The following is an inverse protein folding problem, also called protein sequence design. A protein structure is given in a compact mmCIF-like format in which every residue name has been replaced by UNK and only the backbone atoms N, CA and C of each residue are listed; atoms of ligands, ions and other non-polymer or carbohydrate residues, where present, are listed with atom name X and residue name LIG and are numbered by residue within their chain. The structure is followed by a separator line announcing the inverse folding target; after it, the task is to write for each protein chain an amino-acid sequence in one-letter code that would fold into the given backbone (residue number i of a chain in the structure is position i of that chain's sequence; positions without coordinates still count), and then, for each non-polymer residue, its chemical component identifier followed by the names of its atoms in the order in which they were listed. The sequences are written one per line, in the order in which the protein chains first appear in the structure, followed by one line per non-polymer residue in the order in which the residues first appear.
data_IF_236933542898
#
_entry.id   IF_236933542898
#
_cell.length_a   1.000
_cell.length_b   1.000
_cell.length_c   1.000
_cell.angle_alpha   90.00
_cell.angle_beta   90.00
_cell.angle_gamma   90.00
#
_symmetry.space_group_name_H-M   'P 1'
#
loop_
_entity.id
_entity.type
_entity.pdbx_description
1 polymer ?
#
# COMPACT_ATOMS: atom_id res chain seq x y z
N UNK A 1 40.97 -65.18 -1.39
CA UNK A 1 40.94 -65.19 -0.16
C UNK A 1 42.02 -63.92 0.46
N UNK A 2 41.16 -62.67 0.27
CA UNK A 2 41.75 -61.19 1.02
C UNK A 2 41.21 -60.12 1.21
N UNK A 3 39.87 -60.19 0.81
CA UNK A 3 38.62 -59.10 0.87
C UNK A 3 38.33 -59.38 2.31
N UNK A 4 38.23 -60.92 3.24
CA UNK A 4 37.18 -60.77 4.25
C UNK A 4 38.09 -60.35 5.56
N UNK A 5 39.54 -60.23 5.75
CA UNK A 5 40.60 -60.20 6.83
C UNK A 5 40.53 -58.71 6.67
N UNK A 6 40.65 -57.67 6.06
CA UNK A 6 40.83 -56.64 5.71
C UNK A 6 39.36 -55.87 6.49
N UNK A 7 38.00 -56.05 5.84
CA UNK A 7 36.90 -55.88 6.65
C UNK A 7 36.87 -55.82 8.09
N UNK A 8 37.60 -56.89 8.32
CA UNK A 8 37.28 -57.67 9.83
C UNK A 8 38.10 -56.62 10.55
N UNK A 9 39.43 -56.09 10.27
CA UNK A 9 40.36 -55.47 11.12
C UNK A 9 39.54 -54.36 11.01
N UNK A 10 38.96 -53.46 9.63
CA UNK A 10 38.79 -52.13 9.73
C UNK A 10 37.20 -51.64 10.63
N UNK A 11 36.21 -52.84 10.61
CA UNK A 11 34.84 -53.13 11.56
C UNK A 11 35.95 -53.06 13.30
N UNK A 12 36.86 -53.91 13.12
CA UNK A 12 37.47 -53.33 14.95
C UNK A 12 37.82 -51.93 15.32
N UNK A 13 38.53 -51.29 14.41
CA UNK A 13 39.06 -49.93 14.99
C UNK A 13 38.17 -48.94 14.50
N UNK A 14 36.73 -49.65 14.04
CA UNK A 14 35.99 -48.05 13.85
C UNK A 14 35.07 -48.50 15.25
N UNK A 15 34.61 -49.62 16.16
CA UNK A 15 33.83 -50.16 17.08
C UNK A 15 34.98 -49.66 18.27
N UNK A 16 36.18 -49.30 18.54
CA UNK A 16 37.15 -48.97 19.23
C UNK A 16 37.09 -47.45 19.39
N UNK A 17 36.76 -46.87 17.83
CA UNK A 17 36.87 -45.59 18.07
C UNK A 17 35.46 -44.89 18.47
N UNK A 18 34.60 -45.46 17.91
CA UNK A 18 33.29 -44.71 18.72
C UNK A 18 32.74 -45.01 20.10
N UNK A 19 33.30 -45.81 20.55
CA UNK A 19 33.55 -46.61 21.70
C UNK A 19 34.19 -45.25 22.55
N UNK A 20 35.63 -44.97 22.38
CA UNK A 20 36.31 -43.87 23.06
C UNK A 20 35.31 -42.58 22.78
N UNK A 21 35.26 -42.43 21.89
CA UNK A 21 34.38 -40.62 21.68
C UNK A 21 33.07 -41.08 22.61
N UNK A 22 32.40 -42.07 22.56
CA UNK A 22 30.74 -41.88 23.39
C UNK A 22 31.53 -41.84 25.33
N UNK A 23 32.57 -42.73 25.16
CA UNK A 23 33.42 -42.79 26.88
C UNK A 23 33.55 -41.50 27.01
N UNK A 24 34.11 -40.61 25.96
CA UNK A 24 34.80 -39.19 26.53
C UNK A 24 33.34 -38.67 26.76
N UNK A 25 32.02 -38.83 26.01
CA UNK A 25 31.27 -37.76 26.11
C UNK A 25 30.29 -38.03 27.32
N UNK A 26 30.19 -39.30 27.75
CA UNK A 26 29.98 -39.92 29.01
C UNK A 26 30.65 -39.47 29.76
N UNK A 27 31.62 -39.32 30.29
CA UNK A 27 32.22 -38.89 31.10
C UNK A 27 32.49 -37.83 31.33
N UNK A 28 32.75 -36.79 29.94
CA UNK A 28 32.28 -35.25 30.33
C UNK A 28 30.67 -35.11 31.02
N UNK A 29 30.00 -35.54 30.54
CA UNK A 29 28.60 -35.62 31.24
C UNK A 29 28.23 -35.80 32.38
N UNK A 30 28.84 -36.81 33.06
CA UNK A 30 28.82 -36.87 34.20
C UNK A 30 28.96 -35.86 34.89
N UNK A 31 29.80 -34.46 34.54
CA UNK A 31 30.07 -33.60 35.73
C UNK A 31 28.96 -32.40 35.64
N UNK A 32 28.32 -32.59 34.69
CA UNK A 32 26.92 -31.95 34.61
C UNK A 32 25.39 -32.63 35.04
N UNK A 33 25.18 -34.05 34.50
CA UNK A 33 24.72 -34.82 35.42
C UNK A 33 25.11 -36.24 35.03
N UNK A 34 25.06 -36.65 36.14
CA UNK A 34 25.37 -38.37 36.75
C UNK A 34 24.59 -39.00 36.20
N UNK A 35 23.46 -39.18 35.68
CA UNK A 35 22.43 -39.81 35.19
C UNK A 35 22.63 -39.76 33.62
N UNK A 36 22.67 -38.71 33.43
CA UNK A 36 23.12 -38.43 31.68
C UNK A 36 24.35 -39.02 31.14
N UNK A 37 25.48 -39.07 32.20
CA UNK A 37 26.65 -39.35 31.86
C UNK A 37 26.43 -40.81 32.04
N UNK A 38 25.70 -41.93 33.10
CA UNK A 38 25.55 -43.16 32.53
C UNK A 38 24.74 -43.75 31.60
N UNK A 39 24.18 -43.02 31.18
CA UNK A 39 23.12 -43.31 30.21
C UNK A 39 24.02 -43.59 28.73
N UNK A 40 25.06 -42.50 28.73
CA UNK A 40 25.72 -42.26 27.44
C UNK A 40 27.29 -43.43 27.78
N UNK A 41 27.66 -43.36 29.20
CA UNK A 41 28.61 -45.17 29.41
C UNK A 41 28.11 -46.57 28.76
N UNK A 42 27.11 -46.18 29.14
CA UNK A 42 25.89 -47.50 28.44
C UNK A 42 25.62 -47.99 27.46
N UNK A 43 25.81 -46.60 26.34
CA UNK A 43 25.73 -47.09 25.09
C UNK A 43 27.16 -46.79 24.70
N UNK A 44 28.34 -46.55 25.48
CA UNK A 44 29.28 -46.94 24.94
C UNK A 44 29.77 -48.18 24.88
N UNK A 45 29.26 -49.02 26.24
CA UNK A 45 29.92 -50.29 26.35
C UNK A 45 29.43 -51.57 25.35
N UNK A 46 28.25 -51.24 24.56
CA UNK A 46 28.27 -52.45 23.79
C UNK A 46 28.83 -51.96 22.60
N UNK A 47 29.80 -51.39 22.31
CA UNK A 47 30.88 -50.74 21.50
C UNK A 47 32.44 -51.78 21.74
N UNK A 48 31.83 -52.12 22.72
CA UNK A 48 33.17 -53.04 23.73
C UNK A 48 32.81 -54.97 23.13
N UNK A 49 34.14 -55.43 22.54
CA UNK A 49 33.64 -56.46 21.96
C UNK A 49 33.26 -57.72 23.20
N UNK A 50 34.33 -57.87 24.56
CA UNK A 50 34.21 -58.40 25.70
C UNK A 50 32.97 -58.25 25.98
N UNK A 51 32.34 -57.26 26.30
CA UNK A 51 30.93 -56.82 26.81
C UNK A 51 29.84 -57.79 25.98
N UNK A 52 29.62 -57.04 25.32
CA UNK A 52 28.92 -58.44 23.70
C UNK A 52 28.95 -59.84 23.83
N UNK A 53 30.08 -60.22 24.33
CA UNK A 53 30.27 -62.04 24.20
C UNK A 53 29.57 -62.10 25.80
N UNK A 54 29.80 -61.37 27.10
CA UNK A 54 29.37 -61.80 28.29
C UNK A 54 27.57 -61.70 27.99
N UNK A 55 27.06 -60.57 27.41
CA UNK A 55 25.76 -60.34 26.78
C UNK A 55 25.15 -61.42 26.29
N UNK A 56 25.61 -62.01 25.29
CA UNK A 56 25.47 -62.96 24.69
C UNK A 56 25.28 -64.39 25.08
N UNK A 57 26.30 -64.67 26.36
CA UNK A 57 26.44 -65.78 27.19
C UNK A 57 25.18 -65.69 28.57
N UNK A 58 24.79 -64.64 28.53
CA UNK A 58 24.21 -64.51 29.78
C UNK A 58 22.85 -64.44 29.05
N UNK A 59 22.63 -63.54 28.44
CA UNK A 59 20.86 -63.68 27.83
C UNK A 59 20.58 -64.07 26.71
N UNK A 60 21.38 -64.62 25.53
CA UNK A 60 21.43 -65.21 24.05
C UNK A 60 21.11 -64.35 23.67
N UNK A 61 21.26 -63.15 23.50
CA UNK A 61 20.81 -62.12 22.64
C UNK A 61 22.15 -61.65 21.39
N UNK A 62 22.03 -62.09 20.74
CA UNK A 62 23.44 -61.18 19.02
C UNK A 62 23.28 -59.74 18.92
N UNK A 63 24.52 -59.17 19.28
CA UNK A 63 24.14 -57.75 19.05
C UNK A 63 24.70 -56.81 17.77
N UNK A 64 23.85 -57.11 17.18
CA UNK A 64 23.74 -56.82 15.68
C UNK A 64 24.17 -55.48 15.21
N UNK A 65 24.98 -55.06 13.80
CA UNK A 65 24.98 -53.79 14.03
C UNK A 65 23.73 -52.71 13.89
N UNK A 66 22.48 -53.05 13.25
CA UNK A 66 21.79 -52.74 13.46
C UNK A 66 20.84 -52.12 14.71
N UNK A 67 20.51 -53.33 16.22
CA UNK A 67 20.92 -52.86 16.90
C UNK A 67 21.70 -51.86 17.89
N UNK A 68 23.03 -52.04 17.57
CA UNK A 68 24.23 -51.16 17.98
C UNK A 68 23.27 -49.17 17.49
N UNK A 69 22.90 -49.18 16.40
CA UNK A 69 22.43 -48.09 15.89
C UNK A 69 21.56 -47.72 16.57
N UNK A 70 20.48 -48.18 16.47
CA UNK A 70 18.70 -48.40 17.59
C UNK A 70 19.37 -47.66 18.91
N UNK A 71 19.72 -48.83 19.81
CA UNK A 71 20.19 -48.16 21.25
C UNK A 71 21.47 -47.07 21.48
N UNK A 72 22.28 -46.59 20.29
CA UNK A 72 22.91 -45.27 20.88
C UNK A 72 21.93 -44.31 20.33
N UNK A 73 21.03 -44.50 19.31
CA UNK A 73 20.46 -43.12 18.63
C UNK A 73 19.26 -43.19 20.33
N UNK A 74 18.71 -44.13 20.75
CA UNK A 74 17.70 -44.02 22.26
C UNK A 74 18.50 -43.45 23.24
N UNK A 75 19.44 -43.76 23.73
CA UNK A 75 20.92 -43.64 24.56
C UNK A 75 21.34 -41.77 24.21
N UNK A 76 21.28 -41.58 23.02
CA UNK A 76 21.76 -40.30 22.78
C UNK A 76 20.48 -38.76 22.75
N UNK A 77 19.33 -39.49 22.41
CA UNK A 77 18.22 -38.97 22.83
C UNK A 77 17.79 -38.58 24.11
N UNK A 78 17.65 -39.56 24.87
CA UNK A 78 17.37 -39.47 26.10
C UNK A 78 18.67 -38.54 26.66
N UNK A 79 19.91 -38.85 26.48
CA UNK A 79 21.01 -38.07 26.96
C UNK A 79 20.73 -36.42 26.24
N UNK A 80 20.43 -35.97 25.21
CA UNK A 80 19.73 -34.78 25.06
C UNK A 80 18.78 -34.26 25.96
N UNK A 81 17.82 -34.93 25.90
CA UNK A 81 16.79 -34.24 27.05
C UNK A 81 17.23 -34.04 28.14
N UNK A 82 17.71 -35.30 28.94
CA UNK A 82 18.46 -35.14 30.65
C UNK A 82 19.20 -34.19 30.53
N UNK A 83 20.07 -34.09 29.91
CA UNK A 83 21.31 -32.82 29.61
C UNK A 83 20.21 -31.24 29.69
N UNK A 84 19.45 -31.45 28.64
CA UNK A 84 18.43 -30.00 28.41
C UNK A 84 18.20 -29.62 29.72
N UNK A 85 17.13 -30.57 30.44
CA UNK A 85 16.43 -30.68 31.52
C UNK A 85 17.47 -30.32 32.54
N UNK A 86 18.78 -30.71 32.85
CA UNK A 86 19.42 -29.66 33.75
C UNK A 86 20.06 -28.77 33.58
N UNK A 87 20.20 -28.53 32.37
CA UNK A 87 20.81 -27.28 32.10
C UNK A 87 19.97 -26.45 32.14
N UNK A 88 18.81 -26.55 31.61
CA UNK A 88 17.46 -25.51 32.22
C UNK A 88 17.45 -25.11 33.84
N UNK A 89 17.34 -26.66 34.51
CA UNK A 89 17.37 -26.04 36.04
C UNK A 89 18.20 -25.14 36.54
N UNK A 90 19.33 -25.65 35.62
CA UNK A 90 20.97 -24.75 36.27
C UNK A 90 20.69 -23.28 35.63
N UNK A 91 20.29 -23.07 35.01
CA UNK A 91 20.04 -21.63 34.21
C UNK A 91 19.00 -20.73 34.71
N UNK A 92 17.42 -21.72 35.71
CA UNK A 92 16.71 -21.34 36.14
C UNK A 92 17.05 -21.00 37.48
N UNK A 93 18.08 -21.68 37.82
CA UNK A 93 18.32 -21.23 39.76
C UNK A 93 19.02 -20.18 39.50
N UNK A 94 20.02 -19.99 38.68
CA UNK A 94 21.18 -18.81 38.08
C UNK A 94 20.53 -17.71 38.26
N UNK A 95 19.15 -17.65 37.31
CA UNK A 95 18.52 -16.64 36.55
C UNK A 95 17.81 -16.65 38.34
N UNK A 96 16.91 -17.29 39.02
CA UNK A 96 16.29 -16.93 40.57
C UNK A 96 17.33 -16.19 40.94
N UNK A 97 18.40 -15.96 41.11
CA UNK A 97 19.29 -15.79 42.50
C UNK A 97 20.00 -14.60 42.41
N UNK A 98 20.15 -14.43 40.42
CA UNK A 98 20.29 -12.70 40.23
C UNK A 98 19.05 -11.85 40.07
N UNK A 99 18.43 -12.52 40.01
CA UNK A 99 16.47 -11.79 39.85
C UNK A 99 16.86 -11.63 41.88
N UNK A 100 16.85 -12.03 42.40
CA UNK A 100 17.10 -12.37 43.75
C UNK A 100 17.93 -11.01 44.68
N UNK A 101 19.04 -11.14 44.19
CA UNK A 101 20.50 -10.06 43.69
C UNK A 101 19.88 -9.41 43.60
N UNK A 102 19.60 -8.41 42.83
CA UNK A 102 19.02 -7.87 41.95
C UNK A 102 17.77 -6.94 42.63
N UNK A 103 16.75 -7.72 42.90
CA UNK A 103 15.93 -7.35 43.79
C UNK A 103 16.23 -6.87 45.35
N UNK A 104 17.12 -7.24 46.04
CA UNK A 104 17.64 -7.09 47.14
C UNK A 104 18.10 -5.54 47.23
N UNK A 105 19.65 -5.49 45.85
CA UNK A 105 20.15 -4.36 45.53
C UNK A 105 19.04 -2.85 45.97
N UNK A 106 18.26 -3.54 44.73
CA UNK A 106 16.99 -2.52 44.03
C UNK A 106 16.72 -2.10 45.57
N UNK A 107 15.95 -3.02 46.49
CA UNK A 107 15.31 -2.32 47.67
C UNK A 107 16.56 -1.58 48.61
N UNK A 108 17.70 -2.52 48.43
CA UNK A 108 18.62 -1.26 49.48
C UNK A 108 18.86 -0.15 49.14
N UNK A 109 19.04 0.34 47.55
CA UNK A 109 19.30 1.55 47.17
C UNK A 109 17.61 2.27 47.03
N UNK A 110 16.65 1.36 47.36
CA UNK A 110 15.61 2.30 47.62
C UNK A 110 15.80 3.03 48.75
N UNK A 111 16.34 2.04 50.27
CA UNK A 111 15.99 2.19 51.61
C UNK A 111 17.30 3.45 51.66
N UNK A 112 18.25 3.21 50.85
CA UNK A 112 19.72 4.23 51.22
C UNK A 112 19.04 5.72 50.50
N UNK A 113 18.03 5.57 49.48
CA UNK A 113 17.36 6.88 48.72
C UNK A 113 16.33 7.90 49.87
N UNK A 114 15.65 6.41 50.54
CA UNK A 114 14.48 7.34 51.61
C UNK A 114 15.22 7.49 52.84
N UNK A 115 16.72 6.66 53.54
CA UNK A 115 16.98 8.09 54.59
C UNK A 115 18.03 9.09 54.01
N UNK A 116 18.55 8.73 52.81
CA UNK A 116 19.14 10.26 51.99
C UNK A 116 18.23 11.56 51.60
N UNK A 117 17.05 10.82 51.61
CA UNK A 117 16.15 12.04 51.25
C UNK A 117 15.41 12.65 53.16
N UNK A 118 15.03 11.70 53.78
CA UNK A 118 14.73 12.16 55.27
C UNK A 118 15.81 13.26 55.89
N UNK A 119 16.96 12.94 55.61
CA UNK A 119 17.84 13.63 56.34
C UNK A 119 18.16 14.83 55.55
N UNK A 120 18.23 15.08 54.23
CA UNK A 120 18.02 15.85 53.00
C UNK A 120 16.15 16.81 52.69
N UNK A 121 16.10 16.46 53.01
CA UNK A 121 13.94 17.02 52.68
C UNK A 121 13.92 18.61 52.54
N UNK A 122 14.68 19.15 53.61
CA UNK A 122 14.37 20.72 53.22
C UNK A 122 15.91 21.24 52.32
N UNK A 123 17.01 20.81 52.40
CA UNK A 123 17.89 21.27 51.24
C UNK A 123 17.01 21.18 49.82
N UNK A 124 16.67 19.77 49.58
CA UNK A 124 16.05 19.24 48.28
C UNK A 124 14.90 20.45 48.09
N UNK A 125 14.08 20.44 48.57
CA UNK A 125 12.52 21.06 48.68
C UNK A 125 13.74 23.09 48.34
N UNK A 126 14.40 23.00 49.47
CA UNK A 126 15.01 25.03 48.47
C UNK A 126 15.65 25.10 47.30
N UNK A 127 16.68 23.75 47.23
CA UNK A 127 17.02 23.83 45.67
C UNK A 127 16.11 23.58 44.64
N UNK A 128 14.94 22.44 44.79
CA UNK A 128 14.07 22.43 43.39
C UNK A 128 13.37 23.88 43.62
N UNK A 129 12.91 24.35 44.24
CA UNK A 129 12.41 25.71 44.71
C UNK A 129 13.27 27.06 44.00
N UNK A 130 14.67 27.03 43.81
CA UNK A 130 15.91 27.51 43.47
C UNK A 130 15.83 27.35 41.93
N UNK A 131 15.24 26.47 41.66
CA UNK A 131 15.40 25.73 40.12
C UNK A 131 14.19 26.87 39.20
N UNK A 132 12.71 26.31 40.23
CA UNK A 132 11.70 26.78 39.81
C UNK A 132 11.99 28.46 39.88
N UNK A 133 12.72 29.00 40.66
CA UNK A 133 12.61 30.80 40.54
C UNK A 133 13.53 31.09 39.36
N UNK A 134 14.30 30.23 38.79
CA UNK A 134 15.12 30.26 37.65
C UNK A 134 14.27 30.03 36.68
N UNK A 135 13.58 29.39 36.51
CA UNK A 135 12.40 29.33 35.66
C UNK A 135 13.20 27.58 34.68
N UNK A 136 14.06 27.50 35.49
CA UNK A 136 14.69 25.89 35.24
C UNK A 136 14.56 24.33 35.54
N UNK A 137 12.87 24.50 35.11
CA UNK A 137 12.28 23.52 34.67
C UNK A 137 12.97 21.96 34.39
N UNK A 138 13.59 22.13 33.66
CA UNK A 138 14.54 21.02 33.10
C UNK A 138 15.31 20.69 34.59
N UNK A 139 16.16 21.23 35.14
CA UNK A 139 16.75 20.60 36.11
C UNK A 139 16.11 20.49 37.29
N UNK A 140 14.69 20.96 37.52
CA UNK A 140 13.81 21.11 38.30
C UNK A 140 13.26 19.51 38.89
N UNK A 141 13.15 19.14 37.22
CA UNK A 141 12.02 17.69 37.00
C UNK A 141 13.37 16.52 37.53
N UNK A 142 14.04 16.87 36.72
CA UNK A 142 15.69 16.22 37.02
C UNK A 142 15.78 15.76 38.37
N UNK A 143 15.73 16.81 39.40
CA UNK A 143 16.07 16.90 40.20
C UNK A 143 14.47 15.80 41.31
N UNK A 144 13.58 16.29 40.91
CA UNK A 144 12.31 16.05 41.94
C UNK A 144 12.29 14.22 41.04
N UNK A 145 12.21 14.15 39.79
CA UNK A 145 12.50 12.53 39.27
C UNK A 145 13.35 11.58 40.50
N UNK A 146 14.70 12.48 40.66
CA UNK A 146 15.60 11.26 40.96
C UNK A 146 15.36 11.31 42.97
N UNK A 147 14.45 12.17 43.38
CA UNK A 147 14.10 11.63 44.53
C UNK A 147 12.70 11.35 44.62
N UNK A 148 11.96 11.51 43.69
CA UNK A 148 10.29 10.91 43.72
C UNK A 148 10.04 9.43 44.63
N UNK A 149 9.00 9.69 45.16
CA UNK A 149 8.52 8.24 45.85
C UNK A 149 9.78 7.94 46.69
N UNK A 150 10.52 8.72 47.08
CA UNK A 150 11.54 7.95 48.07
C UNK A 150 10.89 8.75 49.62
N UNK A 151 10.13 8.30 49.74
CA UNK A 151 9.10 8.82 51.30
C UNK A 151 9.25 10.17 51.91
N UNK A 152 8.99 11.43 51.11
CA UNK A 152 8.76 12.66 51.36
C UNK A 152 7.12 12.91 50.39
N UNK A 153 6.17 13.31 51.14
CA UNK A 153 5.14 13.98 50.49
C UNK A 153 5.38 15.41 49.91
N UNK A 154 6.29 16.13 50.31
CA UNK A 154 6.44 17.72 50.35
C UNK A 154 6.95 17.45 48.88
N UNK A 155 8.06 16.50 48.57
CA UNK A 155 8.69 16.63 47.67
C UNK A 155 8.34 16.08 46.25
N UNK A 156 7.43 14.96 46.55
CA UNK A 156 6.74 14.40 45.57
C UNK A 156 5.67 15.58 45.13
N UNK A 157 5.08 16.06 45.58
CA UNK A 157 3.75 17.63 45.60
C UNK A 157 4.32 18.40 45.27
N UNK A 158 5.98 18.95 45.50
CA UNK A 158 6.99 19.67 44.57
C UNK A 158 6.90 19.05 43.20
N UNK A 159 7.13 17.92 43.04
CA UNK A 159 7.99 17.43 41.71
C UNK A 159 6.55 17.49 40.65
N UNK A 160 5.34 16.95 41.53
CA UNK A 160 3.95 17.40 40.49
C UNK A 160 3.80 18.91 40.06
N UNK A 161 4.18 19.68 41.28
CA UNK A 161 4.21 21.23 40.69
C UNK A 161 5.00 21.40 39.45
N UNK A 162 6.14 21.37 39.75
CA UNK A 162 7.08 21.21 38.76
C UNK A 162 6.82 20.77 37.20
N UNK A 163 6.31 19.60 37.17
CA UNK A 163 6.02 19.26 36.13
C UNK A 163 4.53 20.03 35.37
N UNK A 164 3.90 19.97 36.15
CA UNK A 164 2.61 20.98 35.90
C UNK A 164 2.56 21.96 35.17
N UNK A 165 4.36 22.94 35.75
CA UNK A 165 4.69 24.19 35.01
C UNK A 165 5.60 24.19 34.03
N UNK A 166 6.09 22.76 34.15
CA UNK A 166 7.04 22.77 32.78
C UNK A 166 5.81 22.21 32.10
N UNK A 167 4.83 21.71 31.96
CA UNK A 167 3.94 21.09 30.81
C UNK A 167 3.31 22.29 30.44
N UNK A 168 3.23 23.49 31.37
CA UNK A 168 2.15 25.10 30.39
C UNK A 168 3.36 25.09 30.08
N UNK A 169 4.97 25.48 30.40
CA UNK A 169 5.68 26.57 29.72
C UNK A 169 5.82 25.59 28.27
N UNK A 170 5.79 24.63 27.74
CA UNK A 170 6.23 24.06 26.66
C UNK A 170 5.04 24.21 26.10
N UNK A 171 3.65 24.23 26.20
CA UNK A 171 2.42 24.37 26.33
C UNK A 171 2.47 25.67 25.73
N UNK A 172 3.00 26.77 26.19
CA UNK A 172 3.04 28.04 26.21
C UNK A 172 4.12 28.44 24.97
N UNK A 173 5.34 27.87 24.81
CA UNK A 173 6.37 28.09 23.53
C UNK A 173 5.76 27.19 22.32
N UNK A 174 5.34 26.16 22.38
CA UNK A 174 4.15 24.87 21.59
C UNK A 174 3.42 25.96 21.03
N UNK A 175 2.97 26.88 21.46
CA UNK A 175 1.75 28.28 20.97
C UNK A 175 2.35 28.95 19.93
N UNK A 176 3.24 29.89 20.63
CA UNK A 176 4.08 30.98 20.15
C UNK A 176 4.72 30.35 18.72
N UNK A 177 5.21 28.94 18.52
CA UNK A 177 6.03 28.36 17.07
C UNK A 177 5.08 28.05 16.44
N UNK A 178 3.58 27.62 16.83
CA UNK A 178 3.12 27.44 15.71
C UNK A 178 2.43 28.26 15.33
N UNK A 179 2.15 29.60 16.44
CA UNK A 179 1.93 31.41 16.26
C UNK A 179 2.27 31.60 14.64
N UNK A 180 3.75 31.90 14.88
CA UNK A 180 5.14 32.07 13.98
C UNK A 180 4.77 31.13 12.67
N UNK A 181 4.65 29.67 12.47
CA UNK A 181 4.49 29.34 11.40
C UNK A 181 3.34 29.40 10.85
N UNK A 182 1.92 29.82 11.39
CA UNK A 182 0.50 30.23 11.03
C UNK A 182 1.26 31.26 9.91
N UNK A 183 1.77 32.39 10.40
CA UNK A 183 2.17 33.49 9.56
C UNK A 183 3.12 33.52 8.23
N UNK A 184 3.21 32.40 7.90
CA UNK A 184 4.35 32.27 7.14
C UNK A 184 3.36 31.10 6.13
N UNK A 185 2.67 30.00 6.35
CA UNK A 185 1.73 29.15 5.68
C UNK A 185 0.73 30.33 4.73
N UNK A 186 0.65 29.76 3.22
CA UNK A 186 0.10 30.47 2.53
C UNK A 186 -1.70 30.16 2.70
N UNK A 187 -2.34 30.96 3.00
CA UNK A 187 -3.69 31.41 2.78
C UNK A 187 -4.37 30.16 1.70
N UNK A 188 -4.18 30.08 1.15
CA UNK A 188 -4.63 29.19 -0.03
C UNK A 188 -4.09 27.80 0.29
N UNK A 189 -3.26 27.27 1.37
CA UNK A 189 -2.55 25.74 1.66
C UNK A 189 -3.34 25.48 2.96
N UNK A 190 -5.10 25.35 2.75
CA UNK A 190 -6.36 24.92 3.24
C UNK A 190 -5.25 23.46 4.03
N UNK A 191 -5.03 22.86 3.74
CA UNK A 191 -4.56 21.52 4.52
C UNK A 191 -3.09 22.01 5.58
N UNK A 192 -2.45 22.33 5.46
CA UNK A 192 -1.27 23.42 6.19
C UNK A 192 -2.09 24.04 7.17
N UNK A 193 -3.02 25.31 7.04
CA UNK A 193 -3.42 25.66 7.80
C UNK A 193 -4.87 24.86 8.62
N UNK A 194 -5.22 23.86 8.32
CA UNK A 194 -5.93 22.89 9.02
C UNK A 194 -5.16 22.20 10.05
N UNK A 195 -4.18 21.65 9.73
CA UNK A 195 -3.21 21.20 10.78
C UNK A 195 -2.26 21.76 11.74
N UNK A 196 -2.57 23.28 11.77
CA UNK A 196 -1.34 23.85 12.47
C UNK A 196 -2.78 24.80 13.27
N UNK A 197 -4.20 24.98 13.24
CA UNK A 197 -5.15 25.25 13.87
C UNK A 197 -5.37 24.21 14.70
N UNK A 198 -5.59 23.02 14.35
CA UNK A 198 -5.92 21.73 15.28
C UNK A 198 -5.08 21.76 16.32
N UNK A 199 -3.90 21.58 16.14
CA UNK A 199 -2.99 21.42 17.21
C UNK A 199 -2.29 22.76 17.59
N UNK A 200 -2.91 24.48 17.18
CA UNK A 200 -3.57 24.96 17.88
C UNK A 200 -4.63 25.06 19.09
N UNK A 201 -5.98 24.25 18.51
CA UNK A 201 -6.99 23.99 19.49
C UNK A 201 -6.81 23.20 20.15
N UNK A 202 -5.58 22.14 20.18
CA UNK A 202 -5.65 21.28 21.55
C UNK A 202 -5.19 22.11 22.62
N UNK A 203 -4.18 23.01 21.89
CA UNK A 203 -3.78 23.90 23.42
C UNK A 203 -4.96 25.29 23.82
N UNK A 204 -5.42 25.64 23.12
CA UNK A 204 -5.86 26.62 23.49
C UNK A 204 -7.40 26.41 22.23
N UNK A 205 -8.75 26.03 22.92
CA UNK A 205 -10.11 26.10 22.35
C UNK A 205 -10.78 27.31 21.45
N UNK A 206 -10.52 28.32 21.84
CA UNK A 206 -10.42 29.12 20.54
C UNK A 206 -10.33 29.39 19.21
N UNK A 207 -9.15 28.31 18.73
CA UNK A 207 -8.92 28.01 17.65
C UNK A 207 -9.74 26.84 16.80
N UNK A 208 -10.49 26.12 17.90
CA UNK A 208 -11.36 25.52 17.43
C UNK A 208 -11.78 25.77 16.06
N UNK A 209 -12.51 26.82 16.11
CA UNK A 209 -13.46 27.59 14.75
C UNK A 209 -12.97 27.23 13.52
N UNK A 210 -11.35 28.01 13.63
CA UNK A 210 -10.52 27.98 12.66
C UNK A 210 -10.37 26.54 12.04
N UNK A 211 -9.71 25.51 13.18
CA UNK A 211 -9.47 24.03 12.98
C UNK A 211 -10.52 23.97 11.93
N UNK A 212 -11.96 23.94 12.44
CA UNK A 212 -12.95 23.22 11.44
C UNK A 212 -13.64 24.16 10.51
N UNK A 213 -13.08 24.92 10.37
CA UNK A 213 -13.18 26.07 8.94
C UNK A 213 -12.27 25.85 8.03
N UNK A 214 -10.66 25.51 7.99
CA UNK A 214 -9.88 25.46 7.03
C UNK A 214 -10.03 23.57 6.77
N UNK A 215 -10.03 22.79 7.82
CA UNK A 215 -10.79 21.23 7.53
C UNK A 215 -11.53 20.98 6.28
N UNK A 216 -12.50 21.82 6.52
CA UNK A 216 -13.93 22.01 5.37
C UNK A 216 -13.55 22.24 4.42
N UNK A 217 -12.87 23.77 4.15
CA UNK A 217 -12.16 24.03 2.94
C UNK A 217 -11.38 22.99 2.42
N UNK A 218 -10.30 22.85 2.64
CA UNK A 218 -9.43 21.45 2.86
C UNK A 218 -10.35 20.26 2.29
N UNK A 219 -11.19 19.41 2.42
CA UNK A 219 -11.91 18.64 2.18
C UNK A 219 -12.53 18.81 1.03
N UNK A 220 -13.60 20.58 0.79
CA UNK A 220 -14.17 21.00 -0.51
C UNK A 220 -12.93 20.98 -1.82
N UNK A 221 -12.13 21.56 -1.29
CA UNK A 221 -11.19 21.59 -2.36
C UNK A 221 -10.75 20.03 -3.58
N UNK A 222 -10.13 19.27 -2.15
CA UNK A 222 -10.38 17.79 -2.56
C UNK A 222 -11.11 17.10 -3.45
N UNK A 223 -12.46 17.44 -2.99
CA UNK A 223 -13.87 17.36 -3.55
C UNK A 223 -13.55 17.64 -5.52
N UNK A 224 -13.64 19.28 -5.05
CA UNK A 224 -13.34 19.91 -6.72
C UNK A 224 -12.54 19.53 -7.38
N UNK A 225 -11.15 19.10 -6.80
CA UNK A 225 -10.04 18.78 -7.48
C UNK A 225 -10.35 17.35 -8.18
N UNK A 226 -10.88 16.37 -7.53
CA UNK A 226 -11.35 14.67 -7.94
C UNK A 226 -12.39 15.29 -8.88
N UNK A 227 -13.47 15.83 -8.64
CA UNK A 227 -14.30 16.59 -9.62
C UNK A 227 -13.59 16.72 -11.28
N UNK A 228 -13.15 18.05 -10.97
CA UNK A 228 -12.71 18.21 -12.05
C UNK A 228 -11.47 17.24 -12.81
N UNK A 229 -10.75 16.54 -12.15
CA UNK A 229 -9.62 15.39 -12.82
C UNK A 229 -10.58 14.30 -13.30
N UNK A 230 -11.46 13.92 -12.62
CA UNK A 230 -12.62 12.84 -13.38
C UNK A 230 -13.48 13.94 -14.37
N UNK A 231 -13.42 14.88 -14.48
CA UNK A 231 -14.20 15.54 -15.90
C UNK A 231 -13.29 15.96 -16.91
N UNK A 232 -11.76 16.01 -16.46
CA UNK A 232 -11.04 15.99 -17.35
C UNK A 232 -10.52 14.30 -18.08
N UNK A 233 -10.29 13.46 -17.35
CA UNK A 233 -10.52 12.30 -17.87
C UNK A 233 -11.70 11.16 -18.55
N UNK A 234 -12.79 11.86 -17.78
CA UNK A 234 -13.83 11.78 -19.18
C UNK A 234 -13.65 12.75 -20.51
N UNK A 235 -13.34 13.57 -20.63
CA UNK A 235 -13.17 14.29 -21.58
C UNK A 235 -12.57 13.72 -22.42
N UNK A 236 -10.91 13.45 -21.77
CA UNK A 236 -9.93 12.65 -22.46
C UNK A 236 -10.49 11.21 -23.16
N UNK A 237 -10.90 10.52 -22.37
CA UNK A 237 -12.01 9.71 -22.64
C UNK A 237 -12.41 9.71 -23.55
N UNK A 238 -13.72 9.99 -23.65
CA UNK A 238 -14.77 10.44 -25.01
C UNK A 238 -13.47 10.95 -25.93
N UNK A 239 -12.66 12.10 -25.90
CA UNK A 239 -11.68 12.44 -27.30
C UNK A 239 -11.24 11.07 -27.81
N UNK A 240 -10.46 10.19 -26.83
CA UNK A 240 -9.75 9.50 -27.77
C UNK A 240 -10.67 8.01 -27.96
N UNK A 241 -11.90 8.06 -27.86
CA UNK A 241 -13.61 7.30 -28.61
C UNK A 241 -14.08 8.02 -29.89
N UNK A 242 -13.92 9.03 -29.79
CA UNK A 242 -13.85 9.87 -30.96
C UNK A 242 -15.35 10.19 -30.85
N UNK A 243 -15.85 10.45 -29.59
CA UNK A 243 -17.55 10.89 -28.91
C UNK A 243 -17.19 12.32 -28.84
N UNK A 244 -16.35 13.04 -28.63
CA UNK A 244 -16.48 14.57 -28.78
C UNK A 244 -15.51 15.03 -30.29
N UNK A 245 -15.91 16.38 -30.55
CA UNK A 245 -15.44 16.74 -31.98
C UNK A 245 -13.51 16.62 -31.50
N UNK A 246 -13.21 15.81 -32.57
CA UNK A 246 -11.81 15.95 -33.59
C UNK A 246 -11.09 16.95 -34.55
N UNK A 247 -10.12 18.02 -34.44
CA UNK A 247 -10.24 18.58 -35.54
C UNK A 247 -8.93 18.01 -35.75
N UNK A 248 -8.35 17.90 -37.53
CA UNK A 248 -7.64 17.88 -37.96
C UNK A 248 -7.45 18.74 -39.75
N UNK A 249 -5.95 18.93 -39.70
CA UNK A 249 -5.58 20.14 -40.42
C UNK A 249 -4.80 18.95 -41.61
N UNK A 250 -4.85 19.06 -43.01
CA UNK A 250 -3.92 18.24 -43.97
C UNK A 250 -3.53 19.53 -45.07
N UNK A 251 -2.85 19.22 -45.97
CA UNK A 251 -2.67 20.03 -47.23
C UNK A 251 -3.21 19.47 -48.04
N UNK A 252 -4.21 19.83 -48.96
CA UNK A 252 -4.31 19.66 -50.34
C UNK A 252 -3.30 18.98 -51.66
N UNK A 253 -2.58 18.15 -51.39
CA UNK A 253 -1.75 18.41 -52.19
C UNK A 253 -1.12 18.39 -54.15
N UNK A 254 -2.64 18.92 -54.42
CA UNK A 254 -3.02 19.80 -55.42
C UNK A 254 -2.63 20.87 -55.63
N UNK A 255 -3.69 21.34 -54.45
CA UNK A 255 -3.86 22.60 -54.33
C UNK A 255 -2.67 23.54 -53.63
N UNK A 256 -1.71 22.74 -52.74
CA UNK A 256 -0.91 23.26 -51.57
C UNK A 256 -1.61 23.90 -50.54
N UNK A 257 -3.28 24.10 -50.29
CA UNK A 257 -3.74 24.96 -49.68
C UNK A 257 -4.09 23.33 -48.24
N UNK A 258 -4.41 24.38 -47.73
CA UNK A 258 -5.17 23.99 -45.84
C UNK A 258 -6.40 23.38 -46.31
N UNK A 259 -6.80 21.99 -45.93
CA UNK A 259 -7.92 21.16 -46.07
C UNK A 259 -8.34 20.95 -44.15
N UNK A 260 -9.40 21.72 -44.10
CA UNK A 260 -9.57 21.69 -42.64
C UNK A 260 -10.48 20.24 -42.72
N UNK A 261 -10.92 19.77 -41.40
CA UNK A 261 -11.88 18.71 -40.93
C UNK A 261 -12.04 18.64 -39.32
N UNK A 262 -13.28 18.46 -38.86
CA UNK A 262 -13.68 18.35 -37.78
C UNK A 262 -15.11 16.70 -37.94
N UNK A 263 -14.51 16.02 -36.73
CA UNK A 263 -15.13 14.77 -36.58
C UNK A 263 -15.45 14.41 -35.48
N UNK A 264 -16.86 13.47 -35.62
CA UNK A 264 -16.99 12.97 -34.35
C UNK A 264 -18.17 11.63 -34.79
N UNK A 265 -17.38 10.55 -33.88
CA UNK A 265 -18.25 9.47 -33.56
C UNK A 265 -19.42 9.44 -32.87
N UNK A 266 -20.60 8.76 -33.55
CA UNK A 266 -22.13 8.30 -32.84
C UNK A 266 -21.94 7.78 -31.43
N UNK A 267 -22.53 8.00 -30.67
CA UNK A 267 -22.39 8.14 -28.78
C UNK A 267 -23.39 6.52 -29.27
N UNK A 268 -24.19 6.17 -30.07
CA UNK A 268 -24.86 4.96 -30.15
C UNK A 268 -23.61 4.01 -31.17
N UNK A 269 -23.63 2.83 -30.64
CA UNK A 269 -23.64 1.92 -31.35
C UNK A 269 -24.49 1.00 -32.45
N UNK A 270 -23.89 0.33 -33.81
CA UNK A 270 -24.78 -0.60 -34.39
C UNK A 270 -24.05 -2.13 -34.45
N UNK A 271 -25.11 -2.79 -35.04
CA UNK A 271 -24.27 -4.38 -35.51
C UNK A 271 -25.31 -4.28 -36.56
N UNK A 272 -24.47 -4.61 -37.88
CA UNK A 272 -24.82 -4.75 -38.47
C UNK A 272 -24.97 -6.48 -39.47
N UNK A 273 -26.02 -7.05 -39.78
CA UNK A 273 -25.74 -8.68 -40.75
C UNK A 273 -24.68 -8.89 -41.49
N UNK A 274 -24.29 -9.91 -41.89
CA UNK A 274 -23.49 -10.14 -42.60
C UNK A 274 -23.72 -9.96 -44.19
N UNK A 275 -23.27 -8.85 -44.66
CA UNK A 275 -21.47 -9.08 -44.92
C UNK A 275 -21.01 -7.64 -44.02
N UNK A 276 -21.68 -7.33 -43.22
CA UNK A 276 -20.84 -5.93 -42.55
C UNK A 276 -21.28 -6.54 -41.06
N UNK A 277 -20.82 -7.37 -40.40
CA UNK A 277 -21.11 -7.60 -38.88
C UNK A 277 -19.82 -7.33 -38.27
N UNK A 278 -20.11 -6.87 -37.15
CA UNK A 278 -19.55 -6.07 -35.65
C UNK A 278 -19.73 -4.97 -35.49
N UNK A 279 -19.65 -4.57 -34.12
CA UNK A 279 -20.21 -3.52 -33.44
C UNK A 279 -19.28 -2.36 -33.86
N UNK A 280 -20.09 -1.29 -34.80
CA UNK A 280 -19.46 -0.47 -34.92
C UNK A 280 -20.28 1.43 -34.42
N UNK A 281 -19.58 2.21 -35.03
CA UNK A 281 -20.40 3.98 -35.35
C UNK A 281 -20.03 4.49 -36.41
N UNK A 282 -21.10 5.11 -36.77
CA UNK A 282 -21.10 6.04 -37.55
C UNK A 282 -19.90 7.37 -37.17
N UNK A 283 -19.77 8.02 -38.28
CA UNK A 283 -18.71 9.12 -38.18
C UNK A 283 -19.53 10.45 -38.95
N UNK A 284 -19.86 11.52 -38.51
CA UNK A 284 -19.58 13.01 -38.40
C UNK A 284 -19.20 13.35 -39.01
N UNK A 285 -18.56 14.24 -40.38
CA UNK A 285 -17.89 15.05 -40.53
C UNK A 285 -18.04 16.41 -40.92
N UNK A 286 -17.66 16.87 -40.95
CA UNK A 286 -17.36 18.83 -41.40
C UNK A 286 -16.04 19.10 -41.91
N UNK A 287 -15.92 19.26 -43.45
CA UNK A 287 -14.83 19.22 -43.78
C UNK A 287 -14.90 20.87 -44.98
N UNK A 288 -13.62 21.60 -44.87
CA UNK A 288 -13.36 22.73 -45.72
C UNK A 288 -12.52 22.16 -46.67
N UNK A 289 -12.77 22.14 -47.80
CA UNK A 289 -11.79 22.08 -49.02
C UNK A 289 -11.26 22.83 -49.52
N UNK A 290 -10.20 22.90 -49.85
CA UNK A 290 -10.05 24.47 -50.90
C UNK A 290 -10.09 24.04 -52.71
N UNK A 291 -10.79 23.34 -52.86
CA UNK A 291 -11.31 23.17 -54.21
C UNK A 291 -12.73 22.91 -54.17
N UNK A 292 -13.46 22.12 -53.22
CA UNK A 292 -14.91 21.83 -52.84
C UNK A 292 -15.47 22.51 -52.39
N UNK A 293 -15.73 23.51 -51.54
CA UNK A 293 -15.65 24.10 -50.13
C UNK A 293 -16.32 23.19 -49.15
N UNK A 294 -17.17 23.82 -48.52
CA UNK A 294 -17.35 23.06 -47.20
C UNK A 294 -18.63 22.05 -47.38
N UNK A 295 -18.34 20.60 -46.96
CA UNK A 295 -19.03 20.04 -46.78
C UNK A 295 -19.53 19.19 -45.74
N UNK A 296 -20.54 18.37 -45.52
CA UNK A 296 -20.94 17.47 -43.75
C UNK A 296 -21.14 16.17 -44.78
N UNK A 297 -20.77 15.09 -44.22
CA UNK A 297 -21.13 13.82 -44.62
C UNK A 297 -21.05 12.55 -42.87
N UNK A 298 -22.25 11.92 -43.60
CA UNK A 298 -22.15 10.82 -42.54
C UNK A 298 -21.49 9.37 -43.21
N UNK A 299 -20.84 8.77 -42.43
CA UNK A 299 -19.79 7.61 -42.79
C UNK A 299 -20.26 6.37 -42.22
N UNK A 300 -19.69 5.25 -42.55
CA UNK A 300 -20.13 3.82 -41.39
C UNK A 300 -18.90 2.92 -42.21
N UNK A 301 -18.26 2.27 -41.64
CA UNK A 301 -17.02 2.00 -41.48
C UNK A 301 -17.53 0.71 -42.38
N UNK A 302 -18.38 -0.53 -42.12
CA UNK A 302 -18.97 -1.28 -42.43
C UNK A 302 -20.19 -1.32 -42.70
N UNK A 303 -20.79 -1.06 -44.08
CA UNK A 303 -22.20 -1.03 -44.25
C UNK A 303 -22.68 0.15 -45.68
N UNK A 304 -23.47 -0.31 -46.39
CA UNK A 304 -23.58 0.19 -47.43
C UNK A 304 -25.34 1.13 -47.68
N UNK A 305 -25.07 2.55 -47.21
CA UNK A 305 -26.32 3.45 -47.42
C UNK A 305 -26.91 2.78 -48.76
N UNK A 306 -28.49 2.92 -48.44
CA UNK A 306 -29.58 3.16 -49.57
C UNK A 306 -30.04 4.77 -49.72
N UNK A 307 -29.78 5.11 -50.91
CA UNK A 307 -30.00 6.42 -51.51
C UNK A 307 -31.83 5.27 -52.37
N UNK A 308 -32.85 6.43 -52.20
CA UNK A 308 -33.38 6.30 -53.53
C UNK A 308 -32.94 6.18 -55.07
N UNK A 309 -34.30 5.71 -55.67
CA UNK A 309 -33.91 6.13 -57.66
C UNK A 309 -33.90 7.57 -57.59
N UNK A 310 -34.90 8.14 -57.58
CA UNK A 310 -35.22 9.98 -57.58
C UNK A 310 -35.09 10.55 -56.45
N UNK A 311 -34.65 10.37 -55.15
CA UNK A 311 -34.20 11.19 -53.93
C UNK A 311 -33.29 10.40 -53.27
N UNK A 312 -31.89 10.90 -52.75
CA UNK A 312 -31.23 10.50 -51.28
C UNK A 312 -32.09 11.91 -50.21
N UNK A 313 -32.18 11.11 -49.25
CA UNK A 313 -32.61 12.01 -48.22
C UNK A 313 -32.26 11.38 -46.95
N UNK A 314 -31.69 12.10 -45.69
CA UNK A 314 -31.62 11.62 -44.24
C UNK A 314 -32.90 12.36 -43.47
N UNK A 315 -33.41 11.74 -42.50
CA UNK A 315 -33.81 12.61 -41.60
C UNK A 315 -33.21 13.33 -40.38
N UNK A 316 -33.14 13.97 -40.21
CA UNK A 316 -32.09 14.96 -39.10
C UNK A 316 -32.86 15.30 -38.02
N UNK A 317 -32.53 15.21 -37.15
CA UNK A 317 -33.39 16.02 -35.63
C UNK A 317 -32.17 16.56 -34.96
N UNK A 318 -32.16 17.76 -34.85
CA UNK A 318 -31.17 18.61 -33.69
C UNK A 318 -31.47 19.07 -32.59
N UNK A 319 -31.29 18.73 -31.32
CA UNK A 319 -31.13 17.80 -29.81
C UNK A 319 -33.17 18.13 -29.50
N UNK A 320 -33.84 18.91 -29.10
CA UNK A 320 -35.11 18.77 -28.95
C UNK A 320 -35.93 19.17 -30.15
N UNK A 321 -35.28 20.07 -31.11
CA UNK A 321 -35.99 20.20 -32.24
C UNK A 321 -36.95 19.11 -33.00
N UNK A 322 -37.64 19.83 -34.05
CA UNK A 322 -38.69 18.86 -35.13
C UNK A 322 -37.70 18.14 -36.18
N UNK A 323 -37.35 17.07 -36.14
CA UNK A 323 -37.31 16.22 -37.11
C UNK A 323 -37.45 16.53 -38.48
N UNK A 324 -36.45 16.99 -39.65
CA UNK A 324 -36.55 17.46 -40.86
C UNK A 324 -35.85 16.51 -42.16
N UNK A 325 -36.35 16.26 -43.25
CA UNK A 325 -35.82 15.63 -44.09
C UNK A 325 -34.51 16.92 -44.62
N UNK A 326 -33.39 16.05 -45.14
CA UNK A 326 -32.61 16.85 -45.32
C UNK A 326 -31.59 15.86 -47.04
N UNK A 327 -31.81 16.64 -47.83
CA UNK A 327 -31.47 15.98 -48.80
C UNK A 327 -30.09 15.61 -48.78
N UNK A 328 -29.16 14.85 -49.61
CA UNK A 328 -27.93 13.84 -49.23
C UNK A 328 -27.61 13.54 -51.15
N UNK A 329 -26.32 13.10 -51.30
CA UNK A 329 -25.85 12.56 -52.31
C UNK A 329 -24.60 11.29 -52.08
N UNK A 330 -24.48 10.27 -52.78
CA UNK A 330 -23.28 9.58 -52.99
C UNK A 330 -22.31 10.30 -53.03
N UNK A 331 -21.24 9.69 -52.80
CA UNK A 331 -19.82 10.63 -53.49
C UNK A 331 -19.74 9.64 -54.80
N UNK A 332 -18.15 10.98 -55.87
CA UNK A 332 -18.62 10.73 -57.15
C UNK A 332 -17.95 9.57 -57.36
N UNK A 333 -16.89 8.89 -56.74
CA UNK A 333 -16.42 7.55 -56.82
C UNK A 333 -17.43 6.59 -56.29
N UNK A 334 -18.77 6.70 -56.30
CA UNK A 334 -19.38 5.81 -55.82
C UNK A 334 -19.47 4.55 -54.46
N UNK A 335 -18.49 4.99 -53.68
CA UNK A 335 -18.45 4.27 -52.17
C UNK A 335 -19.97 4.82 -51.33
N UNK A 336 -20.24 3.55 -51.18
CA UNK A 336 -21.22 3.47 -50.51
C UNK A 336 -22.08 3.47 -49.40
N UNK A 337 -20.21 3.97 -48.30
CA UNK A 337 -20.03 3.83 -47.06
C UNK A 337 -20.36 4.98 -46.42
N UNK A 338 -20.58 6.31 -47.15
CA UNK A 338 -20.36 7.46 -46.70
C UNK A 338 -22.02 8.46 -47.35
N UNK A 339 -22.46 9.35 -47.05
CA UNK A 339 -23.49 10.15 -47.75
C UNK A 339 -23.00 11.74 -47.32
N UNK A 340 -22.99 12.70 -48.71
CA UNK A 340 -22.92 13.98 -47.91
C UNK A 340 -24.09 14.53 -48.09
N UNK A 341 -24.58 15.33 -46.55
CA UNK A 341 -25.77 16.26 -46.68
C UNK A 341 -25.81 17.71 -47.36
N UNK A 342 -26.59 17.46 -48.06
CA UNK A 342 -26.88 19.08 -48.73
C UNK A 342 -27.03 19.67 -47.89
N UNK A 343 -26.46 21.46 -48.33
CA UNK A 343 -27.21 22.52 -47.53
C UNK A 343 -26.25 22.31 -46.22
N UNK A 344 -24.43 22.13 -46.40
CA UNK A 344 -23.67 21.82 -45.03
C UNK A 344 -24.05 23.67 -44.35
N UNK A 345 -23.86 24.78 -45.04
CA UNK A 345 -24.28 26.05 -44.20
C UNK A 345 -25.12 25.40 -43.03
N UNK A 346 -26.42 25.04 -43.44
CA UNK A 346 -27.49 25.29 -42.97
C UNK A 346 -27.30 24.41 -41.72
N UNK A 347 -26.67 23.04 -41.98
CA UNK A 347 -26.63 21.85 -40.78
C UNK A 347 -25.35 22.35 -40.18
N UNK A 348 -24.58 22.85 -40.53
CA UNK A 348 -23.48 23.09 -39.42
C UNK A 348 -24.16 24.45 -38.47
N UNK A 349 -24.93 25.82 -38.84
CA UNK A 349 -25.47 26.69 -38.26
C UNK A 349 -26.29 26.13 -36.97
N UNK A 350 -27.42 25.01 -37.15
CA UNK A 350 -28.06 23.98 -36.48
C UNK A 350 -27.40 23.39 -35.57
N UNK A 351 -26.08 22.62 -36.19
CA UNK A 351 -25.17 21.61 -35.41
C UNK A 351 -24.44 22.93 -34.09
N UNK A 352 -24.25 23.73 -34.76
CA UNK A 352 -23.54 24.54 -33.93
C UNK A 352 -24.50 25.02 -32.19
N UNK A 353 -25.59 25.13 -32.15
CA UNK A 353 -26.48 25.83 -31.50
C UNK A 353 -26.87 24.79 -30.64
N UNK A 354 -26.71 23.33 -30.86
CA UNK A 354 -27.25 22.12 -30.30
C UNK A 354 -25.96 21.12 -29.98
N UNK A 355 -26.76 20.67 -28.83
CA UNK A 355 -26.14 19.38 -28.05
C UNK A 355 -25.84 18.33 -28.24
N UNK A 356 -26.83 17.83 -29.13
CA UNK A 356 -26.96 16.69 -30.05
C UNK A 356 -27.61 16.70 -31.22
N UNK A 357 -27.24 15.73 -32.41
CA UNK A 357 -27.70 15.24 -33.47
C UNK A 357 -28.17 14.02 -33.49
N UNK A 358 -29.53 13.81 -34.26
CA UNK A 358 -29.70 12.26 -34.30
C UNK A 358 -30.07 12.32 -35.82
N UNK A 359 -29.25 11.11 -37.00
CA UNK A 359 -29.31 11.17 -38.16
C UNK A 359 -29.77 10.35 -38.39
N UNK A 360 -31.03 9.88 -38.99
CA UNK A 360 -31.75 8.71 -39.96
C UNK A 360 -31.55 8.71 -40.88
N UNK A 361 -30.68 7.25 -41.21
CA UNK A 361 -30.33 7.09 -43.18
C UNK A 361 -30.73 5.69 -43.04
N UNK A 362 -31.25 5.26 -44.17
CA UNK A 362 -31.53 3.74 -44.46
C UNK A 362 -30.35 2.82 -44.83
N UNK A 363 -30.20 1.78 -45.01
CA UNK A 363 -28.86 1.15 -44.95
C UNK A 363 -29.36 -0.72 -45.91
N UNK A 364 -28.21 -1.17 -46.37
CA UNK A 364 -28.94 -2.29 -47.27
C UNK A 364 -28.98 -3.45 -46.20
N UNK A 365 -30.14 -4.47 -46.27
CA UNK A 365 -30.83 -5.31 -45.39
C UNK A 365 -30.85 -5.16 -44.24
N UNK A 366 -30.42 -3.81 -43.50
CA UNK A 366 -30.62 -2.98 -42.22
C UNK A 366 -32.10 -2.44 -41.58
N UNK A 367 -32.17 -1.74 -42.91
CA UNK A 367 -32.96 -0.51 -43.03
C UNK A 367 -33.19 0.35 -42.41
N UNK A 368 -33.91 1.24 -41.96
CA UNK A 368 -33.42 2.83 -41.20
C UNK A 368 -32.82 2.77 -39.72
N UNK A 369 -31.47 3.12 -39.72
CA UNK A 369 -31.13 2.80 -38.61
C UNK A 369 -30.64 4.82 -38.02
N UNK A 370 -30.58 5.13 -36.77
CA UNK A 370 -30.18 6.40 -36.41
C UNK A 370 -29.35 6.58 -35.34
N UNK A 371 -28.57 7.36 -36.35
CA UNK A 371 -27.18 7.50 -35.18
C UNK A 371 -27.52 8.97 -34.36
N UNK A 372 -26.36 8.60 -33.02
CA UNK A 372 -26.98 10.03 -31.94
C UNK A 372 -25.55 10.14 -32.17
N UNK A 373 -25.06 12.13 -32.69
CA UNK A 373 -24.02 12.41 -32.60
C UNK A 373 -24.21 13.66 -31.51
N UNK A 374 -22.78 13.42 -30.14
CA UNK A 374 -22.91 14.84 -29.26
C UNK A 374 -22.24 15.73 -30.45
N UNK A 375 -22.84 16.98 -30.39
CA UNK A 375 -22.47 17.80 -31.00
C UNK A 375 -21.98 19.27 -30.34
N UNK A 376 -22.17 19.30 -29.21
CA UNK A 376 -21.72 19.98 -27.99
C UNK A 376 -20.55 20.54 -27.98
N UNK A 377 -19.80 21.71 -28.27
CA UNK A 377 -18.27 21.94 -28.41
C UNK A 377 -17.57 22.19 -29.78
N UNK A 378 -19.01 22.21 -30.85
CA UNK A 378 -18.30 22.40 -32.11
C UNK A 378 -18.05 24.21 -32.28
N UNK A 379 -16.19 24.08 -32.67
CA UNK A 379 -15.91 25.10 -33.11
C UNK A 379 -15.45 25.26 -34.62
N UNK A 380 -16.43 25.99 -35.45
CA UNK A 380 -16.29 25.66 -36.72
C UNK A 380 -16.83 27.12 -37.39
N UNK A 381 -15.73 28.11 -37.54
CA UNK A 381 -16.10 29.06 -38.34
C UNK A 381 -15.64 29.33 -39.88
#
# INVERSE_FOLDING_TARGET
MTDSKVRGLFGAVVMWLLFTVLLIVGLGAMATSFLSGLIMLAAAGIFVPRLNRIIHEKTGITVTPGMRAVVTIVCFGMFIYTSNRAMDADRAVHAAQEALANQQKAEQAQKERREYVSANNGAILAEMNTLIAKQDYEAASALGSKYSNAGSFEIDQAFSKVSAQKAEMESKQKKAFLLDSLGKIKQDDYKALASTYSELAAIDPSFQQNADKFAKLDEKRAEEEKLREQAAAERARRQNMGLAWNYTDSEDGISGKSVRRAFVSSINTVDFKFPYGGTQRATLTIRKHPRWGTSVYVAIEKGQFICGYDDCDVRVRFSKGNAQRMSASEPDDHSSNLLFISNASSFISQARKSDKVYIEANFYQEGSRVFEFDTSGLEWK
#
